data_IF_321392797391
#
_entry.id   IF_321392797391
#
_cell.length_a   1.000
_cell.length_b   1.000
_cell.length_c   1.000
_cell.angle_alpha   90.00
_cell.angle_beta   90.00
_cell.angle_gamma   90.00
#
_symmetry.space_group_name_H-M   'P 1'
#
loop_
_entity.id
_entity.type
_entity.pdbx_description
1 polymer ?
#
# COMPACT_ATOMS: atom_id res chain seq x y z
N UNK A 1 -9.91 20.05 -9.25
CA UNK A 1 -9.80 18.90 -10.35
C UNK A 1 -9.41 17.74 -10.53
N UNK A 2 -10.00 16.68 -10.85
CA UNK A 2 -9.27 15.29 -10.27
C UNK A 2 -9.59 14.17 -11.44
N UNK A 3 -8.54 13.30 -11.85
CA UNK A 3 -8.56 12.62 -13.31
C UNK A 3 -9.33 11.38 -13.05
N UNK A 4 -10.27 10.84 -13.68
CA UNK A 4 -10.36 9.72 -13.04
C UNK A 4 -9.88 8.54 -13.93
N UNK A 5 -9.90 7.37 -12.42
CA UNK A 5 -8.56 6.79 -12.86
C UNK A 5 -8.97 5.68 -13.44
N UNK A 6 -8.25 4.44 -14.26
CA UNK A 6 -8.45 3.71 -15.17
C UNK A 6 -9.30 2.41 -14.34
N UNK A 7 -9.64 2.23 -13.24
CA UNK A 7 -10.57 1.53 -12.78
C UNK A 7 -11.90 2.38 -12.56
N UNK A 8 -11.96 3.47 -12.86
CA UNK A 8 -13.14 4.16 -13.05
C UNK A 8 -13.51 4.97 -11.85
N UNK A 9 -12.52 4.84 -11.55
CA UNK A 9 -13.03 5.62 -9.65
C UNK A 9 -12.46 6.80 -9.42
N UNK A 10 -12.83 8.26 -8.65
CA UNK A 10 -12.34 9.27 -8.43
C UNK A 10 -12.00 9.38 -6.89
N UNK A 11 -10.99 9.84 -6.74
CA UNK A 11 -10.34 10.17 -4.80
C UNK A 11 -10.99 11.18 -4.49
N UNK A 12 -12.09 11.66 -3.55
CA UNK A 12 -12.03 12.92 -2.90
C UNK A 12 -11.10 12.68 -1.75
N UNK A 13 -10.30 13.69 -2.01
CA UNK A 13 -8.75 13.91 -0.81
C UNK A 13 -9.03 14.00 0.74
N UNK A 14 -10.41 14.85 0.64
CA UNK A 14 -10.32 14.93 2.09
C UNK A 14 -11.22 13.95 2.67
N UNK A 15 -11.92 12.71 2.38
CA UNK A 15 -12.28 12.10 2.68
C UNK A 15 -11.16 10.53 3.04
N UNK A 16 -10.23 10.41 2.07
CA UNK A 16 -9.63 9.91 1.05
C UNK A 16 -10.61 8.45 0.99
N UNK A 17 -11.62 8.40 -0.20
CA UNK A 17 -12.72 7.98 -0.42
C UNK A 17 -12.63 7.94 -1.66
N UNK A 18 -12.89 6.99 -2.60
CA UNK A 18 -13.47 6.46 -3.53
C UNK A 18 -14.81 6.54 -4.50
N UNK A 19 -15.54 7.30 -5.34
CA UNK A 19 -16.69 7.30 -5.78
C UNK A 19 -16.50 6.96 -7.44
N UNK A 20 -17.61 5.72 -7.91
CA UNK A 20 -17.21 5.40 -9.07
C UNK A 20 -17.91 6.23 -10.06
N UNK A 21 -17.46 6.51 -10.90
CA UNK A 21 -18.33 7.55 -12.68
C UNK A 21 -17.83 6.44 -13.60
N UNK A 22 -19.24 6.62 -14.50
CA UNK A 22 -19.68 6.14 -15.60
C UNK A 22 -17.92 6.15 -16.51
N UNK A 23 -17.99 4.91 -17.11
CA UNK A 23 -16.46 4.35 -17.65
C UNK A 23 -16.61 5.44 -19.18
N UNK A 24 -17.38 5.90 -19.56
CA UNK A 24 -17.52 6.77 -20.52
C UNK A 24 -16.62 8.15 -20.25
N UNK A 25 -16.12 8.27 -19.19
CA UNK A 25 -15.68 9.21 -18.49
C UNK A 25 -14.10 8.69 -17.67
N UNK A 26 -13.72 7.58 -17.88
CA UNK A 26 -12.02 7.14 -17.97
C UNK A 26 -11.07 8.02 -18.75
N UNK A 27 -10.46 8.57 -17.58
CA UNK A 27 -8.60 9.24 -18.17
C UNK A 27 -9.45 10.70 -18.34
N UNK A 28 -10.28 11.43 -18.28
CA UNK A 28 -11.11 12.57 -18.55
C UNK A 28 -11.00 13.26 -17.05
N UNK A 29 -10.71 14.70 -16.97
CA UNK A 29 -10.35 15.38 -15.79
C UNK A 29 -11.95 15.89 -15.67
N UNK A 30 -12.58 15.52 -14.28
CA UNK A 30 -13.53 16.31 -13.66
C UNK A 30 -13.64 17.33 -12.43
N UNK A 31 -14.46 17.36 -11.91
CA UNK A 31 -14.62 18.11 -10.93
C UNK A 31 -15.40 18.11 -10.16
N UNK A 32 -15.04 17.49 -8.73
CA UNK A 32 -15.82 16.69 -7.69
C UNK A 32 -16.60 17.98 -6.57
N UNK A 33 -17.71 18.18 -6.11
CA UNK A 33 -18.38 18.91 -6.10
C UNK A 33 -18.81 18.14 -4.44
N UNK A 34 -18.52 18.66 -3.32
CA UNK A 34 -19.16 17.74 -1.83
C UNK A 34 -19.76 18.83 -1.13
N UNK A 35 -20.81 18.45 -0.60
CA UNK A 35 -21.51 18.76 1.18
C UNK A 35 -20.93 17.88 2.24
N UNK A 36 -21.94 18.33 3.24
CA UNK A 36 -21.57 16.92 4.47
C UNK A 36 -22.56 15.62 4.26
N UNK A 37 -23.16 16.07 2.81
CA UNK A 37 -24.30 14.94 2.76
C UNK A 37 -24.03 13.71 1.32
N UNK A 38 -23.53 14.65 0.58
CA UNK A 38 -23.20 14.32 -1.11
C UNK A 38 -21.73 14.15 -1.85
N UNK A 39 -21.56 13.09 -2.60
CA UNK A 39 -20.48 14.07 -4.10
C UNK A 39 -20.86 13.86 -4.90
N UNK A 40 -21.01 14.98 -5.79
CA UNK A 40 -21.50 15.13 -7.38
C UNK A 40 -20.20 15.04 -8.04
N UNK A 41 -20.41 15.29 -8.82
CA UNK A 41 -19.26 14.87 -10.04
C UNK A 41 -19.29 15.18 -11.26
N UNK A 42 -18.77 16.17 -11.46
CA UNK A 42 -19.18 17.10 -13.10
C UNK A 42 -18.20 17.06 -14.33
N UNK A 43 -18.67 17.13 -15.36
CA UNK A 43 -17.45 17.21 -16.49
C UNK A 43 -18.47 17.94 -17.66
N UNK A 44 -17.20 18.77 -17.84
CA UNK A 44 -17.40 20.02 -18.91
C UNK A 44 -18.79 20.60 -18.46
N UNK A 45 -19.21 20.93 -16.53
CA UNK A 45 -20.84 21.60 -16.73
C UNK A 45 -21.84 20.44 -16.46
N UNK A 46 -21.65 19.15 -16.89
CA UNK A 46 -22.66 18.47 -16.90
C UNK A 46 -22.38 17.19 -15.94
N UNK A 47 -23.80 17.35 -14.66
CA UNK A 47 -23.56 16.30 -13.46
C UNK A 47 -23.43 14.76 -14.23
N UNK A 48 -22.41 14.54 -13.85
CA UNK A 48 -22.32 12.79 -14.24
C UNK A 48 -22.31 11.65 -13.51
N UNK A 49 -22.17 12.05 -12.23
CA UNK A 49 -22.68 10.98 -11.01
C UNK A 49 -22.47 12.01 -9.80
N UNK A 50 -23.68 11.12 -9.18
CA UNK A 50 -23.86 11.80 -7.59
C UNK A 50 -23.80 10.32 -6.67
N UNK A 51 -23.32 10.29 -5.28
CA UNK A 51 -22.60 9.53 -4.51
C UNK A 51 -23.62 10.18 -3.14
N UNK A 52 -23.77 9.19 -2.62
CA UNK A 52 -24.05 9.67 -0.77
C UNK A 52 -22.49 10.17 -0.34
N UNK A 53 -22.29 10.90 0.62
CA UNK A 53 -20.83 10.85 0.98
C UNK A 53 -20.71 9.79 2.18
N UNK A 54 -19.29 9.07 1.86
CA UNK A 54 -19.11 7.93 2.55
C UNK A 54 -17.62 8.64 3.24
N UNK A 55 -17.65 8.64 4.90
CA UNK A 55 -16.06 9.30 5.27
C UNK A 55 -15.34 8.06 5.86
N UNK A 56 -15.96 7.11 5.78
CA UNK A 56 -14.52 5.45 5.89
C UNK A 56 -14.02 5.64 4.84
N UNK A 57 -12.34 5.77 5.32
CA UNK A 57 -11.23 6.14 4.52
C UNK A 57 -10.74 4.60 3.81
N UNK A 58 -10.50 4.86 2.82
CA UNK A 58 -9.98 3.77 1.24
C UNK A 58 -10.79 2.66 1.19
N UNK A 59 -12.51 3.24 1.39
CA UNK A 59 -13.85 2.27 0.95
C UNK A 59 -14.02 3.01 -0.21
N UNK A 60 -14.45 2.19 -1.24
CA UNK A 60 -15.33 2.75 -2.58
C UNK A 60 -16.72 2.78 -2.74
N UNK A 61 -17.52 3.81 -2.60
CA UNK A 61 -18.63 4.13 -3.07
C UNK A 61 -18.97 3.46 -4.51
N UNK A 62 -19.41 2.45 -4.80
CA UNK A 62 -19.81 1.95 -6.26
C UNK A 62 -21.58 1.96 -6.44
N UNK A 63 -21.43 2.90 -7.80
CA UNK A 63 -23.03 2.76 -8.13
C UNK A 63 -22.84 1.33 -9.47
N UNK A 64 -23.87 0.54 -9.69
CA UNK A 64 -23.63 -0.88 -10.58
C UNK A 64 -23.85 0.18 -11.99
N UNK A 65 -24.35 1.16 -12.10
CA UNK A 65 -24.89 1.91 -13.18
C UNK A 65 -23.66 2.64 -13.84
N UNK A 66 -22.50 2.55 -13.29
CA UNK A 66 -21.83 3.40 -13.65
C UNK A 66 -20.59 2.22 -14.21
N UNK A 67 -21.02 0.41 -13.97
CA UNK A 67 -19.95 -0.32 -14.76
C UNK A 67 -20.68 -0.55 -15.94
N UNK A 68 -19.78 -0.64 -17.06
CA UNK A 68 -20.12 -1.20 -18.38
C UNK A 68 -20.57 -2.54 -18.19
N UNK A 69 -21.19 -3.26 -19.09
CA UNK A 69 -21.48 -4.68 -19.18
C UNK A 69 -20.80 -5.58 -19.01
N UNK A 70 -19.74 -5.05 -19.66
CA UNK A 70 -18.51 -5.87 -19.97
C UNK A 70 -17.28 -5.53 -19.17
N UNK A 71 -16.98 -4.08 -17.97
CA UNK A 71 -16.58 -4.16 -17.11
C UNK A 71 -16.85 -4.34 -15.51
N UNK A 72 -17.90 -5.16 -15.43
CA UNK A 72 -18.49 -6.21 -14.24
C UNK A 72 -17.49 -7.35 -14.40
N UNK A 73 -16.33 -7.30 -14.79
CA UNK A 73 -15.24 -8.68 -14.48
C UNK A 73 -14.11 -7.57 -13.98
N UNK A 74 -14.50 -7.47 -12.81
CA UNK A 74 -13.10 -7.44 -11.96
C UNK A 74 -12.13 -6.42 -12.37
N UNK A 75 -12.03 -5.64 -11.60
CA UNK A 75 -10.80 -4.91 -10.96
C UNK A 75 -9.98 -6.04 -10.57
N UNK A 76 -9.05 -6.25 -11.37
CA UNK A 76 -8.07 -7.68 -11.03
C UNK A 76 -7.60 -7.61 -9.47
N UNK A 77 -7.40 -6.19 -8.93
CA UNK A 77 -6.50 -5.40 -7.97
C UNK A 77 -7.76 -5.14 -6.92
N UNK A 78 -7.92 -5.90 -5.72
CA UNK A 78 -8.57 -5.54 -4.62
C UNK A 78 -8.29 -6.03 -3.62
N UNK A 79 -7.93 -5.35 -2.39
CA UNK A 79 -7.33 -5.45 -0.98
C UNK A 79 -7.56 -6.94 -0.87
N UNK A 80 -8.63 -7.32 -0.55
CA UNK A 80 -9.25 -8.86 0.15
C UNK A 80 -8.13 -9.61 -1.43
N UNK A 81 -8.22 -9.85 -2.40
CA UNK A 81 -7.16 -10.57 -3.31
C UNK A 81 -5.80 -10.88 -2.48
N UNK A 82 -5.48 -9.52 -2.52
CA UNK A 82 -3.96 -9.41 -1.55
C UNK A 82 -3.44 -10.16 -0.63
N UNK A 83 -4.92 -9.76 0.15
CA UNK A 83 -4.45 -10.37 1.66
C UNK A 83 -4.14 -11.79 1.57
N UNK A 84 -5.63 -12.47 0.84
CA UNK A 84 -5.57 -14.13 0.58
C UNK A 84 -4.11 -14.33 -0.09
N UNK A 85 -3.88 -13.83 -1.51
CA UNK A 85 -2.60 -14.63 -1.93
C UNK A 85 -1.40 -14.21 -1.19
N UNK A 86 -1.59 -13.43 0.18
CA UNK A 86 -0.19 -13.15 0.95
C UNK A 86 -0.38 -14.68 1.84
N UNK A 87 -1.58 -14.90 2.22
CA UNK A 87 -2.06 -16.12 3.28
C UNK A 87 -1.60 -17.40 2.74
N UNK A 88 -1.78 -17.26 1.27
CA UNK A 88 -1.59 -18.53 0.72
C UNK A 88 0.34 -18.74 0.90
N UNK A 89 0.70 -17.81 1.04
CA UNK A 89 2.24 -17.85 1.22
C UNK A 89 2.82 -18.07 2.73
N UNK A 90 2.86 -16.43 3.16
CA UNK A 90 3.27 -16.62 4.78
C UNK A 90 2.50 -15.92 5.60
N UNK A 91 2.05 -16.29 7.30
CA UNK A 91 1.58 -14.95 8.08
C UNK A 91 2.24 -13.89 7.88
N UNK A 92 3.44 -14.01 7.74
CA UNK A 92 4.44 -12.47 8.07
C UNK A 92 3.87 -11.33 6.90
N UNK A 93 4.60 -12.33 5.63
CA UNK A 93 3.67 -11.43 4.53
C UNK A 93 2.53 -11.05 4.23
N UNK A 94 1.35 -11.62 4.82
CA UNK A 94 0.50 -10.99 5.23
C UNK A 94 0.22 -9.74 5.71
N UNK A 95 0.58 -9.63 7.31
CA UNK A 95 0.81 -8.64 8.09
C UNK A 95 1.80 -7.31 7.15
N UNK A 96 2.59 -7.63 6.42
CA UNK A 96 3.39 -6.79 5.36
C UNK A 96 2.54 -6.49 4.22
N UNK A 97 1.88 -7.32 4.08
CA UNK A 97 0.56 -6.25 2.79
C UNK A 97 -0.17 -5.94 3.14
N UNK A 98 -1.11 -5.85 4.24
CA UNK A 98 -1.67 -5.27 5.43
C UNK A 98 -1.33 -3.70 5.36
N UNK A 99 0.17 -3.55 5.95
CA UNK A 99 0.70 -2.43 6.44
C UNK A 99 1.26 -1.59 4.83
N UNK A 100 1.60 -2.27 3.93
CA UNK A 100 1.51 -1.74 2.64
C UNK A 100 0.56 -0.92 2.34
N UNK A 101 -0.59 -1.58 2.00
CA UNK A 101 -1.79 -0.92 2.12
C UNK A 101 -2.55 0.02 2.43
N UNK A 102 -2.19 -0.05 3.96
CA UNK A 102 -2.20 1.13 4.70
C UNK A 102 -1.20 2.80 5.14
N UNK A 103 -0.45 2.16 4.66
CA UNK A 103 1.21 2.92 4.86
C UNK A 103 0.98 4.22 3.33
N UNK A 104 0.54 3.92 2.15
CA UNK A 104 0.31 4.50 1.01
C UNK A 104 -0.87 5.34 0.55
N UNK A 105 -0.53 6.74 0.70
CA UNK A 105 -1.99 7.63 0.49
C UNK A 105 -2.92 7.37 -1.05
N UNK A 106 -1.89 6.90 -2.23
CA UNK A 106 -2.19 6.58 -3.19
C UNK A 106 -2.89 4.72 -3.59
N UNK A 107 -3.91 3.99 -3.65
CA UNK A 107 -4.09 2.95 -3.40
C UNK A 107 -3.80 1.84 -4.84
N UNK A 108 -3.44 2.89 -6.25
CA UNK A 108 -2.98 2.57 -7.09
C UNK A 108 -1.40 2.06 -7.18
N UNK A 109 -0.71 3.13 -5.97
CA UNK A 109 0.42 2.35 -5.93
C UNK A 109 0.74 1.14 -4.90
N UNK A 110 -0.48 1.36 -3.91
CA UNK A 110 -0.12 0.03 -2.96
C UNK A 110 -0.54 -1.49 -3.72
N UNK A 111 -1.07 -1.61 -4.95
CA UNK A 111 -1.40 -2.19 -5.38
C UNK A 111 -0.77 -2.56 -6.46
N UNK A 112 0.14 -1.97 -6.99
CA UNK A 112 1.11 -2.21 -7.54
C UNK A 112 2.39 -2.60 -6.81
N UNK A 113 2.57 -2.07 -5.51
CA UNK A 113 3.72 -2.23 -4.62
C UNK A 113 3.24 -4.03 -4.32
N UNK A 114 2.01 -4.01 -3.99
CA UNK A 114 1.43 -5.69 -3.53
C UNK A 114 1.67 -6.72 -4.42
N UNK A 115 1.14 -6.63 -6.02
CA UNK A 115 1.90 -7.18 -6.63
C UNK A 115 2.88 -7.70 -7.13
N UNK A 116 3.64 -6.60 -6.76
CA UNK A 116 5.46 -6.99 -6.90
C UNK A 116 5.84 -7.76 -5.91
N UNK A 117 5.43 -7.55 -4.29
CA UNK A 117 5.85 -8.05 -3.55
C UNK A 117 5.83 -9.56 -3.69
N UNK A 118 4.33 -10.23 -3.96
CA UNK A 118 4.00 -11.26 -3.86
C UNK A 118 4.33 -12.17 -5.27
N UNK A 119 5.06 -11.19 -6.55
CA UNK A 119 5.78 -11.71 -7.50
C UNK A 119 7.03 -12.44 -7.16
N UNK A 120 7.56 -12.16 -6.24
CA UNK A 120 9.22 -12.47 -5.67
C UNK A 120 8.79 -14.15 -4.90
N UNK A 121 7.76 -14.45 -4.49
CA UNK A 121 7.46 -15.61 -3.75
C UNK A 121 7.46 -17.26 -5.30
N UNK A 122 7.36 -16.49 -6.25
CA UNK A 122 7.36 -17.89 -7.03
C UNK A 122 9.11 -17.43 -7.64
N UNK A 123 9.54 -16.48 -7.35
CA UNK A 123 11.12 -16.07 -7.74
C UNK A 123 12.50 -16.66 -6.77
N UNK A 124 12.24 -16.16 -5.53
CA UNK A 124 13.02 -16.13 -4.48
C UNK A 124 12.71 -17.75 -3.28
N UNK A 125 11.39 -17.85 -3.44
CA UNK A 125 10.18 -18.76 -2.72
C UNK A 125 9.94 -18.47 -1.19
N UNK A 126 8.90 -19.14 -0.59
CA UNK A 126 7.80 -18.28 0.24
C UNK A 126 8.56 -17.84 2.23
N UNK A 127 9.86 -18.61 2.10
CA UNK A 127 10.26 -18.64 3.35
C UNK A 127 11.09 -17.67 3.12
N UNK A 128 11.72 -17.11 1.94
CA UNK A 128 12.46 -16.30 1.92
C UNK A 128 11.81 -14.37 2.10
N UNK A 129 11.10 -15.12 0.76
CA UNK A 129 9.85 -13.70 0.99
C UNK A 129 9.51 -13.26 2.64
N UNK A 130 9.23 -14.71 3.12
CA UNK A 130 8.87 -14.04 4.58
C UNK A 130 9.69 -13.19 5.92
N UNK A 131 10.93 -13.70 5.55
CA UNK A 131 11.92 -13.50 6.25
C UNK A 131 12.51 -11.55 5.40
N UNK A 132 12.76 -11.69 4.44
CA UNK A 132 12.47 -10.37 3.46
C UNK A 132 11.23 -9.20 4.31
N UNK A 133 10.21 -9.93 4.39
CA UNK A 133 9.28 -8.99 4.91
C UNK A 133 9.36 -8.58 6.52
N UNK A 134 10.27 -9.51 6.76
CA UNK A 134 10.43 -9.38 8.79
C UNK A 134 11.11 -8.43 9.08
N UNK A 135 12.20 -8.44 7.93
CA UNK A 135 13.36 -7.28 8.13
C UNK A 135 12.98 -6.21 7.45
N UNK A 136 11.87 -6.33 6.36
CA UNK A 136 11.42 -5.06 6.17
C UNK A 136 10.33 -3.83 7.37
N UNK A 137 9.83 -4.95 8.01
CA UNK A 137 9.16 -4.67 9.13
C UNK A 137 9.70 -4.23 10.39
N UNK A 138 10.93 -4.78 10.17
CA UNK A 138 11.58 -3.76 11.70
C UNK A 138 12.26 -2.59 11.34
N UNK A 139 12.69 -2.44 9.42
CA UNK A 139 12.79 -0.65 9.56
C UNK A 139 11.92 -0.32 9.05
N UNK A 140 10.46 -0.53 9.41
CA UNK A 140 9.39 0.30 9.13
C UNK A 140 8.98 0.73 8.01
N UNK A 141 9.65 0.24 6.91
CA UNK A 141 9.66 0.74 5.46
C UNK A 141 8.71 -0.31 4.49
N UNK A 142 7.69 0.25 4.08
CA UNK A 142 6.29 -0.46 3.60
C UNK A 142 6.71 -0.30 1.88
N UNK A 143 7.93 -0.50 0.90
CA UNK A 143 7.90 -0.38 -0.24
C UNK A 143 8.40 -1.71 -1.15
N UNK A 144 7.88 -1.71 -2.29
CA UNK A 144 8.60 -2.57 -3.23
C UNK A 144 9.74 -2.65 -3.47
N UNK A 145 11.07 -1.17 -3.62
CA UNK A 145 11.76 -0.95 -3.50
C UNK A 145 12.77 -2.11 -2.16
N UNK A 146 12.41 -1.80 -1.23
CA UNK A 146 13.20 -2.33 -0.22
C UNK A 146 13.15 -4.23 -0.10
N UNK A 147 11.68 -4.53 -0.66
CA UNK A 147 12.10 -6.00 -0.40
C UNK A 147 12.86 -6.55 -1.57
N UNK A 148 12.51 -5.68 -2.10
CA UNK A 148 13.92 -5.78 -3.92
C UNK A 148 15.74 -5.81 -3.50
N UNK A 149 15.73 -4.76 -2.63
CA UNK A 149 16.87 -4.63 -1.69
C UNK A 149 17.31 -5.60 -0.99
N UNK A 150 16.34 -5.96 0.15
CA UNK A 150 16.96 -7.07 0.84
C UNK A 150 17.20 -7.96 0.14
N UNK A 151 16.17 -8.85 -0.69
CA UNK A 151 16.20 -10.12 -1.57
C UNK A 151 18.01 -9.81 -2.74
N UNK A 152 17.71 -8.49 -2.88
CA UNK A 152 19.44 -8.83 -3.76
C UNK A 152 20.64 -8.77 -2.80
N UNK A 153 20.51 -7.76 -2.28
CA UNK A 153 21.99 -8.26 -1.25
C UNK A 153 22.03 -9.19 -0.10
N UNK A 154 20.76 -10.08 -0.33
CA UNK A 154 20.76 -11.23 0.78
C UNK A 154 20.54 -10.90 2.30
N UNK A 155 20.12 -9.90 2.44
CA UNK A 155 19.47 -9.31 4.01
C UNK A 155 18.80 -9.94 4.67
N UNK A 156 18.23 -10.97 4.23
CA UNK A 156 17.28 -12.00 4.55
C UNK A 156 18.05 -13.08 5.00
N UNK A 157 19.17 -13.20 4.92
CA UNK A 157 20.03 -14.10 5.06
C UNK A 157 20.88 -13.97 6.44
N UNK A 158 21.30 -12.73 6.79
CA UNK A 158 21.76 -12.34 7.88
C UNK A 158 21.20 -12.69 9.24
N UNK A 159 21.45 -13.16 9.71
CA UNK A 159 21.30 -14.17 11.14
C UNK A 159 21.83 -12.78 11.71
N UNK A 160 21.34 -11.89 12.63
CA UNK A 160 21.41 -11.57 13.75
C UNK A 160 22.65 -12.57 14.49
N UNK A 161 23.76 -12.36 14.59
CA UNK A 161 24.97 -13.04 15.38
C UNK A 161 24.56 -12.00 16.42
N UNK A 162 23.43 -12.57 16.82
CA UNK A 162 23.34 -12.15 18.45
C UNK A 162 24.79 -12.85 19.16
N UNK A 163 25.48 -12.48 18.90
CA UNK A 163 27.01 -12.63 19.96
C UNK A 163 27.14 -11.49 20.51
N UNK A 164 26.89 -11.37 21.84
CA UNK A 164 27.29 -10.11 22.41
C UNK A 164 29.14 -9.76 22.42
N UNK A 165 29.23 -8.93 21.82
CA UNK A 165 30.24 -8.51 21.39
C UNK A 165 31.00 -8.08 22.93
N UNK A 166 31.65 -9.04 23.46
CA UNK A 166 31.94 -8.99 24.45
C UNK A 166 33.47 -7.69 24.98
N UNK A 167 32.84 -6.61 25.01
CA UNK A 167 33.84 -5.76 24.77
C UNK A 167 34.82 -6.08 25.88
N UNK A 168 36.29 -5.99 25.54
CA UNK A 168 37.03 -6.30 26.80
C UNK A 168 38.00 -5.17 27.46
N UNK A 169 37.69 -5.48 28.95
CA UNK A 169 37.64 -4.41 29.83
C UNK A 169 38.86 -4.00 29.83
N UNK A 170 39.30 -2.57 29.36
CA UNK A 170 39.85 -1.96 29.54
C UNK A 170 40.49 -1.65 31.03
N UNK A 171 41.47 -1.26 31.33
CA UNK A 171 42.55 -0.88 32.36
C UNK A 171 42.55 0.36 31.94
N UNK A 172 42.31 1.23 31.69
CA UNK A 172 42.42 2.71 31.31
C UNK A 172 41.07 4.00 31.60
N UNK A 173 40.44 3.56 32.47
CA UNK A 173 39.57 4.63 33.06
C UNK A 173 40.48 5.54 34.20
N UNK A 174 41.50 6.50 33.43
CA UNK A 174 42.10 7.70 34.66
C UNK A 174 40.63 8.55 34.88
N UNK A 175 41.02 8.37 36.10
CA UNK A 175 39.96 8.80 36.91
C UNK A 175 39.88 10.48 36.58
N UNK A 176 39.08 11.41 37.38
CA UNK A 176 38.36 12.80 37.56
C UNK A 176 39.01 13.80 38.18
N UNK A 177 40.10 12.84 38.59
CA UNK A 177 41.72 13.64 39.68
C UNK A 177 42.36 14.40 39.33
N UNK A 178 42.52 14.87 37.97
CA UNK A 178 43.35 14.92 36.88
C UNK A 178 43.19 16.77 36.87
N UNK A 179 42.61 17.54 37.27
CA UNK A 179 42.01 18.64 36.55
C UNK A 179 42.48 19.40 38.62
N UNK A 180 43.32 20.03 38.23
CA UNK A 180 43.71 21.24 39.58
C UNK A 180 43.84 22.66 38.89
#
# INVERSE_FOLDING_TARGET
MVTVMKNGYVRLGEDIHYYSVPYNYIGKKVKVLYTSIAVKIYYQYTLIASHRRNRIKYRYTTDENHLASQHRYTTEWSPEKFIQEAEAIHEDVTRYIIKVLEHKVYPEQAYKSCSGILSFARRVGAGRLADACRWADSLGQYNYPVIEEILRKRLDQLQHDDEPVSIPAHKNIRGKEYYQ
#
